data_IF_401210232347
#
_entry.id   IF_401210232347
#
_cell.length_a   1.000
_cell.length_b   1.000
_cell.length_c   1.000
_cell.angle_alpha   90.00
_cell.angle_beta   90.00
_cell.angle_gamma   90.00
#
_symmetry.space_group_name_H-M   'P 1'
#
loop_
_entity.id
_entity.type
_entity.pdbx_description
1 polymer ?
#
# COMPACT_ATOMS: atom_id res chain seq x y z
N UNK A 1 -55.59 29.83 35.18
CA UNK A 1 -54.74 28.94 34.91
C UNK A 1 -54.37 28.85 33.91
N UNK A 2 -53.20 29.36 33.59
CA UNK A 2 -52.61 28.92 31.96
C UNK A 2 -51.15 28.72 32.26
N UNK A 3 -50.98 27.37 32.42
CA UNK A 3 -48.93 26.62 32.62
C UNK A 3 -48.20 27.19 31.31
N UNK A 4 -47.79 28.35 31.25
CA UNK A 4 -46.82 28.32 30.27
C UNK A 4 -45.91 27.44 30.08
N UNK A 5 -45.53 26.19 29.38
CA UNK A 5 -44.59 25.62 29.42
C UNK A 5 -43.56 26.28 28.58
N UNK A 6 -42.19 26.65 29.63
CA UNK A 6 -41.09 27.45 29.13
C UNK A 6 -39.91 26.25 28.73
N UNK A 7 -40.35 25.76 26.97
CA UNK A 7 -39.44 24.45 26.70
C UNK A 7 -38.04 24.98 26.27
N UNK A 8 -36.98 24.50 27.01
CA UNK A 8 -35.93 25.27 27.42
C UNK A 8 -35.19 25.03 25.40
N UNK A 9 -34.69 26.10 24.88
CA UNK A 9 -33.65 26.32 24.03
C UNK A 9 -32.08 25.33 23.87
N UNK A 10 -32.14 25.48 24.74
CA UNK A 10 -30.48 24.71 25.79
C UNK A 10 -30.81 23.02 25.29
N UNK A 11 -31.99 22.40 25.80
CA UNK A 11 -32.41 20.81 25.16
C UNK A 11 -32.45 20.74 24.17
N UNK A 12 -32.87 21.49 23.18
CA UNK A 12 -33.02 21.00 21.67
C UNK A 12 -31.08 20.81 21.35
N UNK A 13 -30.67 21.85 21.54
CA UNK A 13 -29.74 22.23 21.12
C UNK A 13 -28.40 21.04 21.21
N UNK A 14 -28.80 20.22 22.82
CA UNK A 14 -28.06 18.47 23.43
C UNK A 14 -28.35 17.84 22.82
N UNK A 15 -29.83 17.39 22.29
CA UNK A 15 -30.59 16.75 21.70
C UNK A 15 -29.99 16.33 20.33
N UNK A 16 -30.15 17.46 19.65
CA UNK A 16 -29.16 17.64 18.03
C UNK A 16 -27.59 17.46 17.88
N UNK A 17 -27.33 17.87 18.92
CA UNK A 17 -25.76 17.27 19.44
C UNK A 17 -25.21 15.85 19.32
N UNK A 18 -26.48 15.46 20.19
CA UNK A 18 -25.82 13.67 20.30
C UNK A 18 -26.71 12.82 19.58
N UNK A 19 -27.63 13.79 18.75
CA UNK A 19 -28.23 12.80 17.79
C UNK A 19 -27.28 13.07 16.38
N UNK A 20 -26.37 14.24 15.86
CA UNK A 20 -25.07 14.08 15.21
C UNK A 20 -23.82 12.75 15.40
N UNK A 21 -24.07 12.63 16.84
CA UNK A 21 -22.82 11.71 17.25
C UNK A 21 -23.36 10.08 17.12
N UNK A 22 -24.44 10.07 17.25
CA UNK A 22 -25.46 8.64 16.43
C UNK A 22 -25.35 8.84 15.16
N UNK A 23 -25.04 9.37 14.44
CA UNK A 23 -25.65 9.35 12.92
C UNK A 23 -24.04 9.38 11.95
N UNK A 24 -22.73 9.82 13.11
CA UNK A 24 -22.01 9.54 12.04
C UNK A 24 -21.45 7.91 12.48
N UNK A 25 -21.38 7.35 11.44
CA UNK A 25 -21.37 5.99 11.19
C UNK A 25 -20.26 6.14 10.82
N UNK A 26 -19.08 6.13 11.39
CA UNK A 26 -17.20 6.14 11.51
C UNK A 26 -17.08 5.89 10.19
N UNK A 27 -16.71 6.53 8.88
CA UNK A 27 -16.10 6.19 7.26
C UNK A 27 -15.41 4.81 7.52
N UNK A 28 -15.67 3.54 7.08
CA UNK A 28 -14.90 2.51 7.30
C UNK A 28 -14.37 3.30 6.07
N UNK A 29 -12.69 2.57 6.25
CA UNK A 29 -11.75 2.95 5.70
C UNK A 29 -10.21 2.34 6.28
N UNK A 30 -9.10 2.22 5.64
CA UNK A 30 -7.36 2.14 6.41
C UNK A 30 -6.75 3.19 6.65
N UNK A 31 -6.55 3.27 7.75
CA UNK A 31 -5.03 4.34 7.95
C UNK A 31 -3.47 3.81 7.57
N UNK A 32 -2.85 4.87 6.78
CA UNK A 32 -1.95 4.11 5.96
C UNK A 32 -0.56 4.90 6.76
N UNK A 33 -0.29 4.15 7.37
CA UNK A 33 1.13 5.21 8.26
C UNK A 33 2.32 4.69 7.94
N UNK A 34 3.54 6.11 7.56
CA UNK A 34 4.35 6.02 6.79
C UNK A 34 5.33 6.18 7.79
N UNK A 35 6.36 5.58 8.08
CA UNK A 35 7.13 5.48 8.86
C UNK A 35 9.03 5.66 8.41
N UNK A 36 9.55 6.68 8.67
CA UNK A 36 11.27 6.74 7.94
C UNK A 36 11.72 6.02 9.30
N UNK A 37 12.73 5.11 8.89
CA UNK A 37 13.52 4.45 9.93
C UNK A 37 14.83 4.69 9.10
N UNK A 38 15.09 5.26 7.90
CA UNK A 38 16.41 5.90 7.39
C UNK A 38 16.76 6.46 8.58
N UNK A 39 18.30 6.74 8.37
CA UNK A 39 19.30 7.81 8.88
C UNK A 39 19.25 8.87 7.72
N UNK A 40 18.52 9.16 6.55
CA UNK A 40 18.11 10.10 5.86
C UNK A 40 16.60 10.57 5.36
N UNK A 41 16.45 11.93 5.20
CA UNK A 41 14.93 12.34 5.29
C UNK A 41 14.57 11.80 3.23
N UNK A 42 13.96 11.04 3.80
CA UNK A 42 12.78 10.48 2.40
C UNK A 42 11.33 11.09 2.28
N UNK A 43 11.30 11.46 0.74
CA UNK A 43 9.70 11.95 0.27
C UNK A 43 9.28 11.10 -0.32
N UNK A 44 7.86 10.31 0.32
CA UNK A 44 7.20 9.62 -0.23
C UNK A 44 6.45 9.75 -1.10
N UNK A 45 5.58 9.37 -2.06
CA UNK A 45 5.04 9.77 -3.09
C UNK A 45 3.42 8.75 -3.26
N UNK A 46 1.99 9.27 -3.63
CA UNK A 46 1.10 8.61 -3.23
C UNK A 46 0.16 8.73 -4.72
N UNK A 47 0.33 7.56 -5.66
CA UNK A 47 -0.56 7.43 -6.47
C UNK A 47 -1.88 6.97 -5.96
N UNK A 48 -3.14 7.62 -6.05
CA UNK A 48 -4.48 6.79 -6.32
C UNK A 48 -4.27 6.09 -7.28
N UNK A 49 -4.86 5.27 -7.55
CA UNK A 49 -5.38 4.59 -8.97
C UNK A 49 -6.19 5.08 -9.70
N UNK A 50 -6.94 4.82 -10.82
CA UNK A 50 -7.94 5.35 -11.68
C UNK A 50 -9.43 5.16 -10.75
N UNK A 51 -10.17 6.32 -10.51
CA UNK A 51 -11.58 6.14 -10.16
C UNK A 51 -11.68 6.14 -8.49
N UNK A 52 -9.91 6.31 -7.98
CA UNK A 52 -9.91 6.07 -6.20
C UNK A 52 -9.91 8.05 -6.39
N UNK A 53 -10.19 8.22 -5.25
CA UNK A 53 -9.84 9.64 -4.57
C UNK A 53 -8.66 9.63 -4.06
N UNK A 54 -8.23 11.17 -4.55
CA UNK A 54 -6.80 11.43 -3.82
C UNK A 54 -6.69 11.22 -2.51
N UNK A 55 -5.71 11.38 -1.66
CA UNK A 55 -5.63 11.51 -0.45
C UNK A 55 -5.41 12.83 0.26
N UNK A 56 -4.91 13.14 0.90
CA UNK A 56 -4.93 14.66 1.76
C UNK A 56 -3.12 14.84 0.83
N UNK A 57 -2.60 14.44 0.60
CA UNK A 57 -1.25 15.06 0.08
C UNK A 57 -0.86 13.68 -1.25
N UNK A 58 -0.61 13.95 -2.11
CA UNK A 58 0.55 13.16 -3.13
C UNK A 58 1.91 12.58 -3.25
N UNK A 59 2.50 13.76 -2.42
CA UNK A 59 4.06 13.79 -1.73
C UNK A 59 3.84 14.52 -0.67
N UNK A 60 5.20 14.30 -0.07
CA UNK A 60 5.36 14.71 1.71
C UNK A 60 6.52 14.55 1.64
N UNK A 61 7.50 15.69 2.76
CA UNK A 61 8.79 15.16 3.52
C UNK A 61 8.45 14.65 4.52
N UNK A 62 9.74 13.10 4.58
CA UNK A 62 9.21 12.54 5.99
C UNK A 62 11.04 12.30 6.45
N UNK A 63 10.92 13.30 7.58
CA UNK A 63 12.69 13.32 8.71
C UNK A 63 12.52 11.88 9.29
N UNK A 64 14.11 12.12 9.17
CA UNK A 64 14.53 10.53 9.69
C UNK A 64 13.82 10.59 11.19
N UNK A 65 13.11 9.28 11.69
CA UNK A 65 12.71 8.15 12.37
C UNK A 65 11.55 9.35 12.89
N UNK A 66 10.75 9.84 11.78
CA UNK A 66 9.36 10.59 12.28
C UNK A 66 8.22 9.70 11.38
N UNK A 67 6.98 9.89 11.48
CA UNK A 67 6.16 9.37 10.73
C UNK A 67 4.95 10.04 10.76
N UNK A 68 4.05 9.91 9.62
CA UNK A 68 2.78 10.36 9.10
C UNK A 68 1.77 9.63 8.92
N UNK A 69 0.68 9.61 8.71
CA UNK A 69 -0.63 9.04 8.36
C UNK A 69 -1.47 9.38 7.71
N UNK A 70 -2.54 8.87 7.21
CA UNK A 70 -3.06 9.31 5.93
C UNK A 70 -4.55 8.24 6.52
N UNK A 71 -5.86 8.70 6.11
CA UNK A 71 -7.21 7.91 5.82
C UNK A 71 -7.48 7.79 4.62
N UNK A 72 -7.60 6.28 4.16
CA UNK A 72 -7.82 6.10 2.62
C UNK A 72 -9.46 5.65 2.76
N UNK A 73 -10.33 5.86 1.85
CA UNK A 73 -11.83 5.32 1.66
C UNK A 73 -11.54 3.65 1.94
N UNK A 74 -12.46 2.96 1.80
CA UNK A 74 -12.75 1.94 1.68
C UNK A 74 -13.13 1.64 0.03
N UNK A 75 -12.40 0.78 -0.32
CA UNK A 75 -12.38 0.74 -1.90
C UNK A 75 -11.36 1.34 -2.60
N UNK A 76 -10.49 1.52 -1.90
CA UNK A 76 -9.61 2.96 -2.69
C UNK A 76 -8.65 1.46 -2.81
N UNK A 77 -8.27 2.52 -4.24
CA UNK A 77 -6.88 1.32 -4.82
C UNK A 77 -5.61 2.83 -4.84
N UNK A 78 -4.02 1.97 -5.40
CA UNK A 78 -3.39 3.15 -5.13
C UNK A 78 -1.80 2.32 -4.55
N UNK A 79 -1.19 3.44 -4.76
CA UNK A 79 0.22 3.07 -4.18
C UNK A 79 1.13 4.11 -4.11
N UNK A 80 2.18 3.69 -3.62
CA UNK A 80 2.90 4.32 -2.82
C UNK A 80 4.73 4.01 -2.98
N UNK A 81 5.91 4.95 -2.74
CA UNK A 81 6.73 4.98 -3.04
C UNK A 81 7.80 5.46 -2.11
N UNK A 82 9.37 5.55 -1.66
CA UNK A 82 9.96 6.94 -1.04
C UNK A 82 10.67 7.10 -1.91
N UNK A 83 10.95 8.96 -2.28
CA UNK A 83 11.90 9.45 -3.02
C UNK A 83 12.88 9.64 -2.14
N UNK A 84 14.58 9.15 -3.30
CA UNK A 84 15.64 9.96 -2.39
C UNK A 84 16.62 10.92 -3.07
N UNK A 85 17.84 11.73 -1.81
CA UNK A 85 18.54 12.51 -2.67
C UNK A 85 17.73 13.56 -3.43
N UNK A 86 16.57 13.82 -2.76
CA UNK A 86 15.64 15.36 -3.21
C UNK A 86 16.00 16.64 -2.69
N UNK A 87 16.37 17.79 -3.70
CA UNK A 87 16.07 18.72 -3.85
C UNK A 87 15.25 19.74 -3.90
N UNK A 88 14.68 20.42 -2.62
CA UNK A 88 13.14 21.25 -3.28
C UNK A 88 13.67 22.47 -2.43
N UNK A 89 13.27 23.77 -3.83
CA UNK A 89 14.12 25.05 -3.25
C UNK A 89 13.20 25.72 -1.74
N UNK A 90 13.08 26.88 -1.83
CA UNK A 90 12.02 27.37 -0.78
C UNK A 90 10.65 27.73 -1.24
N UNK A 91 10.41 27.46 -2.62
CA UNK A 91 9.03 27.58 -3.26
C UNK A 91 8.35 26.36 -3.41
N UNK A 92 9.58 24.83 -2.72
CA UNK A 92 9.08 23.23 -2.95
C UNK A 92 9.16 23.05 -4.42
N UNK A 93 10.02 23.70 -4.94
CA UNK A 93 10.36 23.13 -6.45
C UNK A 93 11.36 22.43 -6.72
N UNK A 94 11.68 21.16 -7.51
CA UNK A 94 12.73 20.68 -7.59
C UNK A 94 12.78 19.12 -8.02
N UNK A 95 13.58 18.22 -7.99
CA UNK A 95 13.94 16.93 -8.28
C UNK A 95 14.15 15.88 -6.96
N UNK A 96 14.22 14.31 -7.68
CA UNK A 96 14.76 13.34 -6.46
C UNK A 96 15.76 12.79 -7.42
N UNK A 97 16.62 12.45 -7.13
CA UNK A 97 17.76 11.35 -7.38
C UNK A 97 17.12 10.11 -7.71
N UNK A 98 16.12 9.29 -6.92
CA UNK A 98 15.07 8.36 -7.27
C UNK A 98 13.96 8.33 -6.88
N UNK A 99 13.35 8.06 -7.96
CA UNK A 99 12.08 7.57 -7.66
C UNK A 99 11.25 9.11 -7.57
N UNK A 100 11.90 10.01 -8.91
CA UNK A 100 11.04 11.44 -8.89
C UNK A 100 9.79 10.94 -9.49
N UNK A 101 8.93 11.77 -9.59
CA UNK A 101 7.00 11.79 -9.73
C UNK A 101 7.23 12.84 -11.40
N UNK A 102 8.64 13.58 -11.54
CA UNK A 102 8.64 14.87 -12.57
C UNK A 102 7.32 15.58 -12.25
N UNK A 103 6.67 15.86 -11.43
CA UNK A 103 5.87 17.05 -11.01
C UNK A 103 6.51 18.33 -11.18
N UNK A 104 8.14 18.07 -10.77
CA UNK A 104 8.81 19.11 -10.52
C UNK A 104 9.05 19.95 -9.25
N UNK A 105 7.38 19.36 -8.26
CA UNK A 105 7.52 19.71 -6.67
C UNK A 105 7.59 18.34 -5.84
N UNK A 106 7.13 19.39 -4.49
CA UNK A 106 6.96 17.86 -3.28
C UNK A 106 5.79 17.04 -3.79
N UNK A 107 4.81 17.68 -4.56
CA UNK A 107 3.32 16.96 -4.51
C UNK A 107 3.66 16.12 -6.03
N UNK A 108 3.29 14.75 -5.79
CA UNK A 108 3.22 14.06 -7.43
C UNK A 108 2.12 14.61 -8.16
N UNK A 109 1.36 15.17 -7.48
CA UNK A 109 0.01 15.64 -8.50
C UNK A 109 -0.46 14.51 -9.53
N UNK A 110 -0.53 13.70 -9.41
CA UNK A 110 -1.52 12.07 -9.88
C UNK A 110 -0.15 11.72 -10.78
N UNK A 111 0.74 12.22 -10.93
CA UNK A 111 2.38 11.82 -11.46
C UNK A 111 2.42 9.90 -10.63
N UNK A 112 3.17 9.08 -11.31
CA UNK A 112 3.91 7.91 -11.01
C UNK A 112 5.06 7.73 -10.52
N UNK A 113 5.87 7.61 -10.09
CA UNK A 113 7.09 7.32 -9.74
C UNK A 113 7.83 7.25 -11.11
N UNK A 114 9.08 7.48 -11.40
CA UNK A 114 9.98 7.40 -12.26
C UNK A 114 11.51 5.92 -12.17
N UNK A 115 10.83 4.80 -12.88
CA UNK A 115 11.66 3.93 -12.05
C UNK A 115 13.23 4.20 -12.33
N UNK A 116 14.00 3.48 -11.42
CA UNK A 116 13.69 2.67 -10.20
C UNK A 116 12.97 2.99 -9.07
N UNK A 117 12.21 2.27 -8.67
CA UNK A 117 11.23 2.52 -7.40
C UNK A 117 10.64 1.42 -6.83
N UNK A 118 11.08 1.45 -5.48
CA UNK A 118 10.32 -0.20 -4.42
C UNK A 118 8.75 0.46 -3.95
N UNK A 119 7.56 -0.07 -4.67
CA UNK A 119 6.36 0.23 -4.68
C UNK A 119 5.88 -0.36 -3.56
N UNK A 120 4.69 0.03 -2.80
CA UNK A 120 3.41 -0.49 -1.82
C UNK A 120 2.46 -0.48 -2.63
N UNK A 121 1.99 -1.75 -2.99
CA UNK A 121 0.70 -1.32 -3.65
C UNK A 121 -0.41 -2.20 -3.33
N UNK A 122 -1.81 -1.50 -3.48
CA UNK A 122 -3.02 -1.63 -2.31
C UNK A 122 -4.34 -1.13 -2.82
N UNK A 123 -5.15 -2.59 -2.93
CA UNK A 123 -6.41 -2.67 -3.27
C UNK A 123 -7.19 -2.32 -1.94
N UNK A 124 -7.81 -1.98 -1.36
CA UNK A 124 -8.60 -2.07 -0.34
C UNK A 124 -10.34 -2.90 -0.79
N UNK A 125 -10.57 -3.35 -0.29
CA UNK A 125 -12.04 -4.30 -0.41
C UNK A 125 -12.97 -3.53 0.02
N UNK A 126 -14.04 -3.65 -0.20
CA UNK A 126 -15.39 -3.03 -0.01
C UNK A 126 -16.56 -3.97 0.96
N UNK A 127 -16.08 -4.21 2.26
CA UNK A 127 -16.70 -5.19 2.88
C UNK A 127 -16.12 -6.73 2.42
N UNK A 128 -14.91 -6.51 1.68
CA UNK A 128 -14.50 -7.65 1.56
C UNK A 128 -12.73 -7.39 2.00
N UNK A 129 -11.98 -8.89 1.76
CA UNK A 129 -10.43 -8.62 2.40
C UNK A 129 -9.74 -7.33 0.87
N UNK A 130 -8.67 -7.28 2.02
CA UNK A 130 -8.05 -5.91 0.98
C UNK A 130 -6.61 -6.47 0.46
N UNK A 131 -5.91 -6.45 -0.60
CA UNK A 131 -5.08 -6.60 -1.06
C UNK A 131 -4.00 -5.81 -1.26
N UNK A 132 -2.50 -6.32 -0.94
CA UNK A 132 -1.62 -6.04 -0.62
C UNK A 132 0.06 -5.93 -0.85
N UNK A 133 0.88 -5.32 -1.08
CA UNK A 133 1.78 -6.10 -1.56
C UNK A 133 3.26 -5.48 -1.64
N UNK A 134 4.11 -5.35 -1.39
CA UNK A 134 5.52 -4.61 -1.98
C UNK A 134 6.28 -5.18 -3.39
N UNK A 135 6.70 -4.69 -4.13
CA UNK A 135 6.78 -4.90 -5.70
C UNK A 135 7.99 -4.16 -6.07
N UNK A 136 9.11 -4.93 -6.79
CA UNK A 136 10.09 -4.45 -7.39
C UNK A 136 9.83 -4.93 -8.69
N UNK A 137 8.85 -4.44 -9.21
CA UNK A 137 8.95 -4.85 -10.62
C UNK A 137 8.81 -3.67 -11.64
N UNK A 138 9.64 -2.65 -10.84
CA UNK A 138 9.27 -1.28 -11.58
C UNK A 138 10.77 -0.97 -10.73
N UNK A 139 11.76 -2.24 -9.96
CA UNK A 139 13.19 -2.14 -9.66
C UNK A 139 12.72 -1.43 -8.07
N UNK A 140 13.96 -1.20 -7.56
CA UNK A 140 14.24 -0.96 -6.18
C UNK A 140 14.84 0.13 -6.01
N UNK A 141 15.23 1.16 -4.77
CA UNK A 141 15.46 2.02 -4.45
C UNK A 141 15.86 2.11 -3.29
N UNK A 142 15.24 1.97 -2.34
CA UNK A 142 15.67 1.69 -0.85
C UNK A 142 14.59 0.09 -0.49
N UNK A 143 14.73 -0.14 0.97
CA UNK A 143 14.41 -0.80 1.76
C UNK A 143 12.75 -0.56 2.60
N UNK A 144 12.18 -1.70 1.88
CA UNK A 144 10.19 -1.32 2.37
C UNK A 144 9.58 -2.22 2.79
N UNK A 145 8.85 -2.12 4.05
CA UNK A 145 8.02 -3.49 4.34
C UNK A 145 6.74 -2.42 4.29
N UNK A 146 5.48 -2.92 4.34
CA UNK A 146 4.18 -3.26 5.14
C UNK A 146 3.79 -4.22 5.48
N UNK A 147 3.10 -3.61 7.20
CA UNK A 147 2.50 -4.50 7.91
C UNK A 147 1.44 -3.81 8.05
N UNK A 148 -0.02 -4.71 8.71
CA UNK A 148 -1.35 -5.00 8.76
C UNK A 148 -1.28 -4.84 10.41
N UNK A 149 -2.24 -4.41 10.98
CA UNK A 149 -2.38 -4.05 11.90
C UNK A 149 -4.30 -3.77 12.71
N UNK A 150 -4.24 -4.98 13.18
CA UNK A 150 -5.88 -4.63 13.84
C UNK A 150 -6.89 -5.50 13.08
N UNK A 151 -7.09 -5.72 12.14
CA UNK A 151 -7.58 -6.27 10.88
C UNK A 151 -7.49 -8.13 11.28
N UNK A 152 -8.09 -8.43 10.23
CA UNK A 152 -8.17 -10.35 10.34
C UNK A 152 -8.11 -10.65 8.78
N UNK A 153 -8.02 -12.39 9.18
CA UNK A 153 -6.79 -13.05 8.25
C UNK A 153 -5.54 -13.57 8.87
N UNK A 154 -5.05 -13.30 7.19
CA UNK A 154 -3.76 -13.87 7.57
C UNK A 154 -2.53 -12.88 7.93
N UNK A 155 -2.99 -11.73 7.53
CA UNK A 155 -2.33 -9.99 7.92
C UNK A 155 -1.03 -9.92 8.01
N UNK A 156 0.01 -10.81 6.92
CA UNK A 156 1.48 -10.95 7.02
C UNK A 156 1.76 -9.88 6.40
N UNK A 157 3.20 -9.67 6.67
CA UNK A 157 4.23 -8.55 6.65
C UNK A 157 4.57 -8.99 4.98
N UNK A 158 4.60 -7.95 4.01
CA UNK A 158 5.07 -7.98 2.92
C UNK A 158 6.36 -6.88 2.96
N UNK A 159 7.72 -6.89 2.09
CA UNK A 159 8.55 -6.49 1.47
C UNK A 159 10.09 -6.83 1.58
N UNK A 160 10.81 -6.01 1.04
CA UNK A 160 11.99 -6.16 1.22
C UNK A 160 12.96 -5.63 2.27
N UNK A 161 13.35 -6.22 3.00
CA UNK A 161 14.52 -5.83 4.64
C UNK A 161 15.72 -5.43 3.30
N UNK A 162 16.50 -6.31 2.62
CA UNK A 162 18.05 -5.99 2.49
C UNK A 162 18.19 -5.13 1.19
N UNK A 163 19.29 -4.43 1.28
CA UNK A 163 19.36 -3.36 0.12
C UNK A 163 20.10 -4.16 -0.66
N UNK A 164 19.30 -4.12 -1.67
CA UNK A 164 19.63 -4.40 -3.13
C UNK A 164 20.64 -4.17 -4.08
N UNK A 165 20.83 -2.37 -3.64
CA UNK A 165 21.81 -1.36 -4.41
C UNK A 165 23.10 -1.77 -3.83
N UNK A 166 23.38 -2.81 -2.97
CA UNK A 166 24.89 -3.34 -2.64
C UNK A 166 25.12 -4.42 -3.53
N UNK A 167 24.57 -5.14 -4.05
CA UNK A 167 24.35 -6.38 -5.32
C UNK A 167 23.73 -6.37 -6.30
N UNK A 168 23.45 -5.32 -7.08
CA UNK A 168 22.83 -4.81 -7.90
C UNK A 168 23.85 -5.33 -9.14
N UNK A 169 23.27 -5.92 -10.13
CA UNK A 169 24.12 -6.25 -11.34
C UNK A 169 24.65 -4.95 -11.73
N UNK A 170 25.75 -5.05 -12.36
CA UNK A 170 26.40 -4.18 -13.14
C UNK A 170 25.47 -3.47 -14.26
N UNK A 171 24.91 -4.00 -15.06
CA UNK A 171 23.82 -3.91 -16.68
C UNK A 171 22.32 -3.34 -15.39
N UNK A 172 22.09 -3.42 -14.24
CA UNK A 172 20.93 -3.51 -13.51
C UNK A 172 20.98 -1.68 -12.86
N UNK A 173 22.37 -1.33 -12.73
CA UNK A 173 22.95 -0.20 -11.39
C UNK A 173 22.08 1.00 -12.33
N UNK A 174 21.63 1.54 -11.64
CA UNK A 174 21.79 3.67 -11.61
C UNK A 174 22.80 3.83 -11.69
N UNK A 175 23.53 4.91 -11.82
CA UNK A 175 24.43 5.63 -12.28
C UNK A 175 24.67 6.19 -10.11
N UNK A 176 25.78 6.30 -10.03
CA UNK A 176 26.18 6.47 -8.64
C UNK A 176 25.76 4.82 -7.44
N UNK A 177 24.87 4.46 -8.38
CA UNK A 177 24.46 2.65 -7.33
C UNK A 177 23.57 3.13 -6.19
N UNK A 178 22.70 4.15 -6.61
CA UNK A 178 21.80 4.26 -5.68
C UNK A 178 20.42 3.78 -5.69
N UNK A 179 20.07 2.97 -7.04
CA UNK A 179 19.18 2.00 -7.19
C UNK A 179 19.33 1.32 -8.55
N UNK A 180 18.55 0.34 -8.73
CA UNK A 180 18.76 -0.80 -9.43
C UNK A 180 17.64 -1.37 -9.93
N UNK A 181 17.35 -1.22 -11.39
CA UNK A 181 16.40 -1.02 -12.10
C UNK A 181 15.91 -2.67 -12.14
N UNK A 182 14.69 -3.31 -12.75
CA UNK A 182 14.25 -4.40 -12.75
C UNK A 182 14.67 -4.60 -14.29
N UNK A 183 14.87 -6.12 -14.74
CA UNK A 183 15.31 -6.44 -16.18
C UNK A 183 14.44 -5.57 -17.16
N UNK A 184 13.00 -5.66 -16.96
CA UNK A 184 11.90 -4.66 -18.34
C UNK A 184 12.43 -3.37 -18.13
N UNK A 185 12.93 -2.52 -16.75
CA UNK A 185 13.83 -1.31 -16.64
C UNK A 185 14.94 -1.12 -17.54
N UNK A 186 15.87 -1.98 -17.23
CA UNK A 186 16.91 -2.09 -18.15
C UNK A 186 16.58 -2.43 -19.71
N UNK A 187 16.08 -3.43 -19.92
CA UNK A 187 16.01 -4.42 -21.10
C UNK A 187 15.32 -3.63 -21.93
N UNK A 188 13.71 -3.79 -21.48
CA UNK A 188 12.69 -3.62 -22.06
C UNK A 188 11.81 -3.98 -23.22
N UNK A 189 12.69 -5.80 -23.11
CA UNK A 189 12.11 -6.88 -23.77
C UNK A 189 11.15 -7.41 -23.34
N UNK A 190 9.67 -8.09 -24.17
CA UNK A 190 8.67 -8.45 -24.12
C UNK A 190 8.51 -9.65 -22.67
N UNK A 191 9.76 -10.35 -22.61
CA UNK A 191 10.44 -11.63 -22.05
C UNK A 191 10.29 -11.00 -20.76
N UNK A 192 10.60 -9.77 -20.39
CA UNK A 192 11.18 -9.08 -19.02
C UNK A 192 10.09 -8.01 -18.59
N UNK A 193 9.10 -7.72 -19.51
CA UNK A 193 7.81 -6.77 -19.25
C UNK A 193 6.88 -7.35 -19.69
N UNK A 194 7.26 -8.72 -19.58
CA UNK A 194 5.36 -9.46 -19.79
C UNK A 194 4.43 -9.27 -20.24
N UNK A 195 4.76 -9.06 -22.06
CA UNK A 195 3.51 -7.82 -22.39
C UNK A 195 4.04 -8.99 -24.24
N UNK A 196 2.68 -8.64 -24.84
CA UNK A 196 2.83 -9.15 -26.66
C UNK A 196 2.25 -10.68 -25.84
N UNK A 197 3.29 -11.10 -26.65
CA UNK A 197 3.32 -13.23 -26.47
C UNK A 197 3.54 -13.90 -24.89
N UNK A 198 3.86 -12.62 -23.92
CA UNK A 198 4.45 -12.92 -22.97
C UNK A 198 3.92 -11.99 -21.89
N UNK A 199 2.58 -12.04 -22.37
CA UNK A 199 1.20 -11.42 -22.11
C UNK A 199 0.57 -12.12 -20.81
N UNK A 200 0.76 -13.25 -20.27
CA UNK A 200 0.41 -14.11 -19.31
C UNK A 200 1.17 -14.52 -17.93
N UNK A 201 1.10 -15.81 -17.53
CA UNK A 201 1.87 -16.04 -16.51
C UNK A 201 2.22 -17.39 -17.00
N UNK A 202 1.39 -18.05 -17.76
CA UNK A 202 1.72 -19.42 -19.01
C UNK A 202 2.77 -18.95 -20.19
N UNK A 203 3.42 -18.07 -20.23
CA UNK A 203 4.30 -17.19 -20.99
C UNK A 203 5.61 -16.57 -20.38
N UNK A 204 5.20 -15.64 -19.28
CA UNK A 204 6.09 -14.63 -19.12
C UNK A 204 6.38 -15.35 -17.53
N UNK A 205 8.43 -16.54 -17.69
CA UNK A 205 9.13 -16.68 -16.66
C UNK A 205 9.65 -15.91 -16.14
N UNK A 206 9.79 -16.47 -14.64
CA UNK A 206 11.04 -15.42 -13.96
C UNK A 206 12.40 -15.77 -14.59
N UNK A 207 13.03 -14.55 -15.08
CA UNK A 207 14.12 -14.71 -15.27
C UNK A 207 15.52 -14.52 -14.46
N UNK A 208 16.47 -14.87 -14.82
CA UNK A 208 17.99 -14.97 -13.57
C UNK A 208 17.41 -13.58 -12.59
N UNK A 209 17.17 -12.53 -13.13
CA UNK A 209 17.32 -10.92 -12.55
C UNK A 209 15.98 -11.13 -11.70
N UNK A 210 14.63 -11.50 -11.99
CA UNK A 210 13.83 -12.02 -11.19
C UNK A 210 14.10 -12.39 -10.14
N UNK A 211 14.45 -13.67 -10.52
CA UNK A 211 15.11 -14.49 -9.29
C UNK A 211 15.98 -14.01 -8.24
N UNK A 212 17.07 -13.08 -8.39
CA UNK A 212 17.55 -12.64 -8.01
C UNK A 212 16.92 -11.61 -6.62
N UNK A 213 15.77 -10.77 -7.60
CA UNK A 213 15.13 -9.78 -6.64
C UNK A 213 14.41 -10.71 -5.47
N UNK A 214 13.48 -12.13 -6.16
CA UNK A 214 13.20 -12.45 -5.42
C UNK A 214 14.11 -13.65 -3.81
N UNK A 215 15.07 -14.21 -4.53
CA UNK A 215 15.84 -14.62 -3.26
C UNK A 215 16.28 -13.79 -2.60
N UNK A 216 16.71 -12.51 -2.87
CA UNK A 216 17.02 -11.62 -1.90
C UNK A 216 15.67 -10.57 -0.97
N UNK A 217 14.65 -10.47 -1.51
CA UNK A 217 13.70 -10.28 -0.90
C UNK A 217 12.31 -11.38 -1.34
N UNK A 218 11.83 -12.64 -0.72
CA UNK A 218 10.84 -13.59 -0.88
C UNK A 218 9.37 -13.04 -0.86
N UNK A 219 8.98 -11.69 0.15
CA UNK A 219 8.39 -11.68 0.41
C UNK A 219 7.46 -10.38 -0.72
N UNK A 220 8.33 -9.81 -1.71
CA UNK A 220 7.83 -9.31 -2.76
C UNK A 220 7.76 -9.72 -4.16
N UNK A 221 7.35 -8.77 -4.91
CA UNK A 221 6.76 -9.41 -6.25
C UNK A 221 8.11 -9.16 -6.81
N UNK A 222 8.58 -9.47 -7.71
CA UNK A 222 9.91 -9.55 -8.17
C UNK A 222 10.04 -9.42 -9.98
N UNK A 223 8.06 -10.09 -10.19
CA UNK A 223 8.06 -9.76 -11.88
C UNK A 223 6.61 -9.46 -11.96
N UNK A 224 5.82 -9.67 -13.45
CA UNK A 224 4.20 -9.25 -13.11
C UNK A 224 3.49 -10.20 -12.74
N UNK A 225 4.17 -11.52 -12.76
CA UNK A 225 3.17 -12.70 -12.60
C UNK A 225 3.84 -13.52 -11.06
N UNK A 226 4.41 -12.79 -10.69
CA UNK A 226 5.04 -13.58 -9.26
C UNK A 226 3.68 -13.21 -7.79
N UNK A 227 2.52 -13.71 -8.33
CA UNK A 227 1.32 -13.42 -7.02
C UNK A 227 1.70 -14.85 -6.05
N UNK A 228 2.19 -15.82 -6.24
CA UNK A 228 2.18 -17.20 -5.48
C UNK A 228 2.36 -17.22 -4.05
N UNK A 229 3.33 -15.94 -4.06
CA UNK A 229 4.47 -15.57 -2.77
C UNK A 229 4.55 -14.29 -2.43
N UNK A 230 3.88 -13.25 -2.90
CA UNK A 230 3.85 -11.71 -3.28
C UNK A 230 2.38 -10.81 -3.15
N UNK A 231 1.09 -11.65 -3.11
CA UNK A 231 0.20 -11.35 -2.70
C UNK A 231 -0.29 -11.31 -1.17
N UNK A 232 -0.26 -10.09 -0.24
CA UNK A 232 -1.50 -11.11 0.70
C UNK A 232 -2.55 -10.13 1.19
N UNK A 233 -3.45 -10.51 1.73
CA UNK A 233 -4.84 -9.96 1.99
C UNK A 233 -4.77 -10.13 3.66
N UNK A 234 -5.34 -8.94 4.35
CA UNK A 234 -6.07 -8.49 5.55
C UNK A 234 -7.43 -7.81 5.46
N UNK A 235 -8.52 -8.28 5.86
CA UNK A 235 -9.34 -7.39 6.18
C UNK A 235 -9.96 -6.63 7.43
N UNK A 236 -10.26 -5.24 7.06
CA UNK A 236 -10.83 -4.28 8.17
C UNK A 236 -9.30 -4.03 8.93
N UNK A 237 -8.01 -4.07 8.49
CA UNK A 237 -6.56 -3.22 8.92
C UNK A 237 -6.29 -2.20 8.45
N UNK A 238 -5.39 -1.69 9.33
CA UNK A 238 -4.61 0.10 9.18
C UNK A 238 -3.16 -0.62 9.11
N UNK A 239 -2.48 -0.17 8.00
CA UNK A 239 -1.54 -0.49 7.70
C UNK A 239 -0.08 0.58 7.79
N UNK A 240 1.03 -0.40 8.08
CA UNK A 240 2.40 0.60 8.20
C UNK A 240 3.14 0.31 7.51
N UNK A 241 3.54 1.35 6.44
CA UNK A 241 4.58 1.73 5.80
C UNK A 241 6.02 1.76 5.79
N UNK A 242 6.81 1.41 6.17
CA UNK A 242 8.05 1.36 6.56
C UNK A 242 9.22 1.37 5.42
N UNK A 243 9.68 2.55 6.01
CA UNK A 243 10.99 2.53 4.99
C UNK A 243 12.45 2.95 5.67
N UNK A 244 13.32 1.66 5.13
CA UNK A 244 14.64 1.08 5.78
C UNK A 244 14.38 0.62 6.88
N UNK A 245 13.38 -0.97 7.54
CA UNK A 245 13.12 -1.40 8.48
C UNK A 245 14.22 -2.13 9.23
N UNK A 246 14.46 -1.68 10.00
CA UNK A 246 15.81 -2.73 10.92
C UNK A 246 15.37 -4.23 10.86
N UNK A 247 17.04 -4.59 10.46
CA UNK A 247 17.10 -6.05 9.66
C UNK A 247 16.60 -6.52 10.91
N UNK A 248 16.21 -8.18 10.99
CA UNK A 248 15.34 -8.94 11.75
C UNK A 248 16.44 -9.54 12.45
N UNK A 249 17.07 -9.10 14.33
CA UNK A 249 18.55 -8.92 14.63
C UNK A 249 18.18 -10.94 15.04
N UNK A 250 19.62 -11.59 14.59
CA UNK A 250 19.77 -12.50 14.92
C UNK A 250 20.12 -13.30 16.25
N UNK A 251 19.09 -12.88 17.00
CA UNK A 251 19.18 -12.73 18.68
C UNK A 251 17.84 -13.22 19.68
N UNK A 252 17.27 -13.93 18.74
CA UNK A 252 16.19 -14.53 19.40
C UNK A 252 16.41 -16.06 18.91
N UNK A 253 17.31 -16.84 19.19
CA UNK A 253 17.34 -18.64 19.44
C UNK A 253 18.98 -18.85 19.98
N UNK A 254 18.76 -18.29 21.67
CA UNK A 254 19.67 -18.46 22.52
C UNK A 254 18.56 -18.24 23.87
N UNK A 255 17.34 -19.28 24.03
CA UNK A 255 17.35 -19.91 25.31
C UNK A 255 16.38 -20.86 25.13
N UNK A 256 16.78 -22.00 25.76
CA UNK A 256 16.35 -23.00 26.22
C UNK A 256 17.10 -24.60 26.16
N UNK A 257 17.69 -25.07 27.24
CA UNK A 257 18.38 -26.56 27.08
C UNK A 257 16.95 -27.63 26.79
N UNK A 258 17.75 -28.59 25.93
CA UNK A 258 16.89 -29.98 26.10
C UNK A 258 16.88 -30.87 27.31
N UNK A 259 15.80 -31.02 27.54
CA UNK A 259 15.94 -32.08 28.93
C UNK A 259 15.67 -33.50 28.06
N UNK A 260 16.91 -33.96 28.43
CA UNK A 260 17.14 -35.59 27.73
C UNK A 260 16.41 -36.41 28.29
N UNK A 261 15.57 -37.33 28.30
CA UNK A 261 14.37 -38.56 28.01
C UNK A 261 14.78 -39.06 26.20
N UNK A 262 14.96 -40.47 25.73
CA UNK A 262 15.41 -41.21 26.00
C UNK A 262 15.01 -42.35 25.42
N UNK A 263 14.70 -43.26 24.58
CA UNK A 263 15.18 -44.99 23.76
C UNK A 263 13.73 -45.04 23.90
N UNK A 264 12.95 -46.14 22.56
CA UNK A 264 13.48 -46.68 21.71
C UNK A 264 12.28 -47.18 20.44
N UNK A 265 13.25 -47.52 19.39
CA UNK A 265 12.85 -48.92 18.67
C UNK A 265 11.44 -48.72 17.74
N UNK A 266 11.76 -48.94 16.27
CA UNK A 266 11.25 -49.85 15.06
C UNK A 266 10.09 -49.81 14.08
N UNK A 267 10.29 -49.55 13.27
CA UNK A 267 8.37 -50.09 12.37
C UNK A 267 8.76 -49.81 10.92
N UNK A 268 9.18 -50.38 10.15
CA UNK A 268 8.49 -50.10 8.76
C UNK A 268 7.70 -50.13 8.36
N UNK A 269 7.12 -49.08 7.24
CA UNK A 269 5.86 -49.31 6.72
C UNK A 269 5.31 -48.01 4.99
N UNK A 270 5.52 -48.63 4.12
CA UNK A 270 5.48 -48.34 2.69
C UNK A 270 3.95 -48.50 2.14
N UNK A 271 3.37 -47.14 2.04
CA UNK A 271 2.07 -47.02 0.80
C UNK A 271 1.96 -45.37 0.44
N UNK A 272 1.22 -45.23 -0.37
CA UNK A 272 1.53 -44.15 -1.32
C UNK A 272 0.69 -42.84 -1.53
N UNK A 273 1.05 -42.09 -2.35
CA UNK A 273 0.97 -41.04 -3.25
C UNK A 273 -0.61 -40.87 -3.34
N UNK A 274 -1.26 -39.61 -2.90
CA UNK A 274 -2.44 -39.37 -3.34
C UNK A 274 -2.21 -37.54 -3.74
N UNK A 275 -2.63 -37.54 -5.17
CA UNK A 275 -2.53 -35.91 -5.72
C UNK A 275 -4.12 -35.63 -5.45
N UNK A 276 -3.75 -34.15 -5.23
CA UNK A 276 -5.20 -33.87 -5.30
C UNK A 276 -5.22 -32.01 -6.62
N UNK A 277 -5.98 -32.74 -7.44
CA UNK A 277 -6.37 -32.10 -8.35
C UNK A 277 -7.11 -30.53 -7.94
N UNK A 278 -6.12 -29.87 -8.52
CA UNK A 278 -7.05 -28.69 -9.41
C UNK A 278 -8.52 -28.13 -9.52
N UNK A 279 -8.37 -26.84 -9.07
CA UNK A 279 -9.47 -25.96 -8.82
C UNK A 279 -9.64 -24.85 -10.21
N UNK A 280 -9.97 -25.05 -11.16
CA UNK A 280 -10.01 -24.35 -12.38
C UNK A 280 -9.44 -22.58 -11.72
N UNK A 281 -8.52 -22.34 -12.86
CA UNK A 281 -8.11 -20.95 -12.51
C UNK A 281 -8.50 -20.23 -14.06
N UNK A 282 -9.96 -19.84 -13.85
CA UNK A 282 -10.88 -19.07 -15.06
C UNK A 282 -11.76 -18.00 -14.54
N UNK A 283 -10.90 -17.21 -13.65
CA UNK A 283 -11.22 -15.33 -13.37
C UNK A 283 -10.62 -14.58 -12.87
N UNK A 284 -8.96 -14.56 -13.32
CA UNK A 284 -8.22 -13.72 -13.69
C UNK A 284 -7.51 -12.45 -15.04
N UNK A 285 -8.54 -13.02 -15.80
CA UNK A 285 -8.25 -12.34 -17.32
C UNK A 285 -9.44 -11.62 -17.61
N UNK A 286 -9.72 -10.05 -17.06
CA UNK A 286 -10.11 -9.28 -17.66
C UNK A 286 -10.59 -7.88 -16.92
N UNK A 287 -9.47 -7.41 -17.02
CA UNK A 287 -9.53 -5.94 -15.97
C UNK A 287 -8.58 -4.69 -17.37
N UNK A 288 -8.51 -5.40 -18.62
CA UNK A 288 -7.90 -3.85 -19.73
C UNK A 288 -9.04 -3.80 -20.35
N UNK A 289 -10.07 -3.01 -20.67
CA UNK A 289 -10.81 -2.32 -21.94
C UNK A 289 -11.16 -1.56 -21.26
N UNK A 290 -11.64 -0.47 -21.87
CA UNK A 290 -12.60 0.60 -21.08
C UNK A 290 -13.93 0.37 -22.22
N UNK A 291 -14.73 0.58 -21.77
CA UNK A 291 -16.19 1.70 -22.62
C UNK A 291 -17.05 2.26 -21.30
N UNK A 292 -17.25 3.41 -21.94
CA UNK A 292 -18.03 4.82 -21.45
C UNK A 292 -19.28 4.94 -21.20
N UNK A 293 -19.80 4.58 -19.93
CA UNK A 293 -21.34 5.46 -19.94
C UNK A 293 -21.12 6.52 -19.01
N UNK A 294 -21.66 7.62 -19.58
CA UNK A 294 -21.51 8.82 -18.96
C UNK A 294 -23.23 9.01 -18.06
N UNK A 295 -23.65 9.92 -16.93
CA UNK A 295 -24.73 10.70 -16.43
C UNK A 295 -24.84 10.11 -15.37
N UNK A 296 -24.98 10.97 -14.46
CA UNK A 296 -25.22 11.95 -13.93
C UNK A 296 -24.76 11.97 -12.04
N UNK A 297 -25.00 13.51 -11.53
CA UNK A 297 -24.19 13.72 -10.35
C UNK A 297 -25.21 13.99 -9.79
N UNK A 298 -25.60 12.92 -7.93
CA UNK A 298 -26.66 13.77 -7.46
C UNK A 298 -26.24 13.14 -5.71
N UNK A 299 -26.13 14.16 -4.87
CA UNK A 299 -27.29 14.16 -3.51
C UNK A 299 -25.58 14.87 -2.37
N UNK A 300 -24.17 15.21 -2.68
CA UNK A 300 -23.28 16.10 -1.91
C UNK A 300 -23.58 17.52 -1.54
N UNK A 301 -24.38 18.40 -2.50
CA UNK A 301 -24.57 19.61 -2.30
C UNK A 301 -25.72 20.08 -1.62
N UNK A 302 -26.98 18.73 -1.47
CA UNK A 302 -28.32 19.56 -0.64
C UNK A 302 -27.59 19.67 0.90
N UNK A 303 -26.95 18.70 1.29
CA UNK A 303 -26.65 18.60 2.83
C UNK A 303 -25.85 19.69 3.42
N UNK A 304 -25.13 20.59 2.74
CA UNK A 304 -24.32 21.35 2.71
C UNK A 304 -25.18 22.30 2.74
N UNK A 305 -26.27 23.03 1.65
CA UNK A 305 -27.30 23.81 1.50
C UNK A 305 -28.36 23.64 2.98
N UNK A 306 -28.60 22.47 3.37
CA UNK A 306 -29.41 22.30 4.59
C UNK A 306 -28.74 22.58 5.80
N UNK A 307 -28.17 22.66 5.92
CA UNK A 307 -27.06 22.84 7.44
C UNK A 307 -26.83 23.98 7.69
N UNK A 308 -26.35 24.83 6.31
CA UNK A 308 -26.53 26.14 6.29
C UNK A 308 -27.78 27.15 6.43
N UNK A 309 -28.63 26.36 5.69
CA UNK A 309 -30.28 27.12 5.88
C UNK A 309 -30.55 27.18 7.11
N UNK A 310 -30.30 26.39 8.19
CA UNK A 310 -30.70 25.81 9.61
C UNK A 310 -29.99 26.66 10.66
N UNK A 311 -28.75 26.59 10.00
CA UNK A 311 -27.67 27.84 10.93
C UNK A 311 -28.30 29.17 10.86
N UNK A 312 -28.54 29.91 9.47
CA UNK A 312 -29.18 31.07 9.59
C UNK A 312 -30.68 31.11 9.69
N UNK A 313 -31.32 30.12 9.99
CA UNK A 313 -32.97 30.23 10.50
C UNK A 313 -32.80 30.34 12.10
N UNK A 314 -31.95 29.75 12.61
CA UNK A 314 -31.75 29.84 13.93
C UNK A 314 -31.00 31.25 14.62
N UNK A 315 -30.33 31.78 13.44
CA UNK A 315 -30.14 33.21 14.30
C UNK A 315 -30.38 34.53 13.67
N UNK A 316 -31.89 34.23 12.97
CA UNK A 316 -32.87 34.85 12.78
C UNK A 316 -33.88 34.71 13.71
N UNK A 317 -34.42 33.81 14.72
CA UNK A 317 -35.09 33.43 15.58
C UNK A 317 -34.46 33.59 17.15
N UNK A 318 -33.61 34.62 17.15
CA UNK A 318 -32.60 35.22 18.40
C UNK A 318 -33.34 36.73 18.54
#
# INVERSE_FOLDING_TARGET
MELFFYCHPHSYTMILSLAILFISKGASGATFTFVNKCDYTVWPGILSSAGSPKLESTGFQLTKSTSRSFQAPTGWSGRFWGRTGCNFDGSNRGSCATGDCGSGTIECNGAGATPPATLAEFTLGSGSADFYDVSLVDGYNLPMIVEGSGGSGTCASTGCVKDLNRNCPAELRVEGGQACKSACGAFGTPEYCCNGDYGSPATCKPSLYSQMFKNACPLSYSYAYDDATSTFTCTGADYTITFCPPLPSLKSSRDSPPTTAGITTDGSGSGPIEQAELATTEWLANLATGDSTRIYPCLTLSYTVILGLSLILSFLLL
#
